data_IF_236645116143
#
_entry.id   IF_236645116143
#
_cell.length_a   1.000
_cell.length_b   1.000
_cell.length_c   1.000
_cell.angle_alpha   90.00
_cell.angle_beta   90.00
_cell.angle_gamma   90.00
#
_symmetry.space_group_name_H-M   'P 1'
#
loop_
_entity.id
_entity.type
_entity.pdbx_description
1 polymer ?
#
# COMPACT_ATOMS: atom_id res chain seq x y z
N UNK A 1 -51.80 15.17 40.66
CA UNK A 1 -52.70 14.90 39.47
C UNK A 1 -52.91 13.78 39.53
N UNK A 2 -54.18 13.17 38.94
CA UNK A 2 -54.31 11.82 38.52
C UNK A 2 -54.11 11.63 36.22
N UNK A 3 -54.86 10.51 36.31
CA UNK A 3 -55.67 9.83 35.32
C UNK A 3 -54.46 8.79 34.30
N UNK A 4 -54.58 7.90 34.36
CA UNK A 4 -56.22 6.71 33.98
C UNK A 4 -55.96 5.62 33.71
N UNK A 5 -56.62 4.40 34.23
CA UNK A 5 -57.02 2.92 34.56
C UNK A 5 -57.39 2.83 32.98
N UNK A 6 -56.81 1.96 32.44
CA UNK A 6 -57.75 1.21 31.59
C UNK A 6 -57.57 -0.30 31.66
N UNK A 7 -58.27 -0.83 32.21
CA UNK A 7 -58.89 -2.67 32.24
C UNK A 7 -58.98 -2.81 31.46
N UNK A 8 -58.37 -3.70 30.27
CA UNK A 8 -59.05 -3.94 28.78
C UNK A 8 -59.08 -5.43 29.49
N UNK A 9 -60.87 -5.45 30.15
CA UNK A 9 -61.52 -6.99 30.06
C UNK A 9 -61.94 -7.33 29.03
N UNK A 10 -61.19 -8.26 28.32
CA UNK A 10 -61.80 -8.89 26.83
C UNK A 10 -62.47 -9.99 27.32
N UNK A 11 -64.12 -9.43 27.42
CA UNK A 11 -64.94 -11.00 27.38
C UNK A 11 -65.19 -11.72 26.61
N UNK A 12 -64.56 -13.23 26.64
CA UNK A 12 -64.45 -14.12 25.99
C UNK A 12 -66.21 -14.74 25.47
N UNK A 13 -66.63 -14.82 24.38
CA UNK A 13 -67.90 -15.25 23.72
C UNK A 13 -67.95 -16.46 24.38
N UNK A 14 -69.18 -16.49 25.00
CA UNK A 14 -69.51 -18.02 25.40
C UNK A 14 -69.67 -19.21 24.04
N UNK A 15 -69.67 -18.54 22.82
CA UNK A 15 -69.81 -19.35 21.49
C UNK A 15 -68.76 -20.04 21.74
N UNK A 16 -67.29 -19.67 22.20
CA UNK A 16 -66.49 -20.56 21.65
C UNK A 16 -65.47 -21.12 22.96
N UNK A 17 -66.28 -21.66 23.73
CA UNK A 17 -66.16 -22.92 24.56
C UNK A 17 -66.52 -24.18 24.28
N UNK A 18 -67.42 -24.52 22.98
CA UNK A 18 -67.49 -25.59 22.30
C UNK A 18 -66.72 -25.70 21.34
N UNK A 19 -65.47 -25.33 21.31
CA UNK A 19 -64.76 -26.24 20.60
C UNK A 19 -63.67 -26.86 21.00
N UNK A 20 -63.43 -27.66 22.04
CA UNK A 20 -62.77 -27.95 22.68
C UNK A 20 -61.50 -29.96 22.21
N UNK A 21 -60.99 -29.28 21.92
CA UNK A 21 -59.91 -30.54 22.44
C UNK A 21 -60.24 -31.84 21.20
N UNK A 22 -60.72 -31.88 19.74
CA UNK A 22 -60.37 -33.23 18.90
C UNK A 22 -58.97 -33.02 18.69
N UNK A 23 -58.38 -32.54 18.25
CA UNK A 23 -57.23 -32.55 17.76
C UNK A 23 -55.54 -33.02 18.27
N UNK A 24 -56.25 -32.66 19.95
CA UNK A 24 -54.64 -32.81 20.74
C UNK A 24 -54.50 -34.41 20.74
N UNK A 25 -56.21 -35.52 20.99
CA UNK A 25 -55.91 -36.87 21.15
C UNK A 25 -55.05 -37.27 19.74
N UNK A 26 -55.16 -37.04 18.59
CA UNK A 26 -54.66 -37.24 17.27
C UNK A 26 -53.22 -37.04 16.97
N UNK A 27 -52.83 -35.55 17.53
CA UNK A 27 -51.25 -35.16 17.97
C UNK A 27 -50.82 -35.98 18.88
N UNK A 28 -51.60 -36.32 20.16
CA UNK A 28 -50.97 -37.12 21.42
C UNK A 28 -50.78 -38.33 20.79
N UNK A 29 -51.35 -39.00 20.39
CA UNK A 29 -51.27 -40.87 19.65
C UNK A 29 -50.67 -40.66 18.17
N UNK A 30 -50.46 -39.78 17.66
CA UNK A 30 -49.16 -39.92 16.60
C UNK A 30 -47.54 -39.53 17.40
N UNK A 31 -47.37 -38.70 18.83
CA UNK A 31 -46.17 -38.69 19.39
C UNK A 31 -46.16 -40.07 19.73
N UNK A 32 -47.30 -41.01 20.82
CA UNK A 32 -47.32 -42.07 21.33
C UNK A 32 -46.77 -43.08 20.18
N UNK A 33 -47.31 -43.30 19.38
CA UNK A 33 -47.06 -44.19 18.01
C UNK A 33 -45.47 -43.78 17.48
N UNK A 34 -44.87 -42.99 17.42
CA UNK A 34 -43.28 -42.21 16.98
C UNK A 34 -42.91 -43.00 17.96
N UNK A 35 -42.94 -42.64 19.27
CA UNK A 35 -42.37 -43.11 20.71
C UNK A 35 -42.38 -44.65 20.62
N UNK A 36 -43.30 -45.33 20.45
CA UNK A 36 -43.67 -47.36 20.36
C UNK A 36 -43.04 -47.17 19.28
N UNK A 37 -42.76 -46.63 18.00
CA UNK A 37 -41.59 -47.31 17.17
C UNK A 37 -40.49 -46.93 17.13
N UNK A 38 -40.07 -45.23 18.40
CA UNK A 38 -38.57 -45.76 18.92
C UNK A 38 -38.21 -46.82 19.32
N UNK A 39 -39.14 -47.10 20.51
CA UNK A 39 -38.73 -48.02 21.44
C UNK A 39 -38.67 -49.49 20.59
N UNK A 40 -39.60 -49.84 19.81
CA UNK A 40 -39.81 -51.03 18.98
C UNK A 40 -38.37 -50.91 18.32
N UNK A 41 -38.08 -50.19 17.59
CA UNK A 41 -36.73 -49.98 16.89
C UNK A 41 -35.27 -50.23 17.53
N UNK A 42 -35.62 -49.77 18.70
CA UNK A 42 -34.35 -49.84 19.76
C UNK A 42 -34.53 -51.28 20.72
N UNK A 43 -35.60 -51.77 20.80
CA UNK A 43 -35.63 -53.28 21.04
C UNK A 43 -35.37 -54.34 20.01
N UNK A 44 -35.67 -54.20 18.96
CA UNK A 44 -35.41 -54.99 17.96
C UNK A 44 -33.64 -54.72 17.60
N UNK A 45 -32.86 -53.55 17.38
CA UNK A 45 -31.53 -53.67 17.44
C UNK A 45 -30.82 -54.08 18.88
N UNK A 46 -31.36 -53.82 19.87
CA UNK A 46 -31.37 -54.78 21.50
C UNK A 46 -31.46 -56.56 21.09
N UNK A 47 -32.14 -56.85 20.20
CA UNK A 47 -32.25 -58.47 19.83
C UNK A 47 -31.69 -59.05 18.84
N UNK A 48 -30.49 -58.14 18.03
CA UNK A 48 -29.66 -58.32 16.50
C UNK A 48 -28.75 -59.65 17.57
N UNK A 49 -28.28 -60.67 17.11
CA UNK A 49 -27.22 -61.24 17.55
C UNK A 49 -25.69 -59.95 17.37
N UNK A 50 -25.09 -60.05 18.56
CA UNK A 50 -23.60 -59.73 18.63
C UNK A 50 -22.56 -59.31 17.15
N UNK A 51 -22.95 -60.03 16.66
CA UNK A 51 -22.20 -60.37 15.21
C UNK A 51 -22.69 -59.51 14.63
N UNK A 52 -23.82 -59.14 14.28
CA UNK A 52 -24.29 -58.36 13.57
C UNK A 52 -24.92 -56.66 13.77
N UNK A 53 -24.74 -56.79 15.49
CA UNK A 53 -24.68 -55.01 15.97
C UNK A 53 -23.10 -54.53 15.51
N UNK A 54 -22.28 -55.70 16.36
CA UNK A 54 -20.78 -54.71 15.67
C UNK A 54 -20.48 -54.89 14.27
N UNK A 55 -20.93 -55.36 13.14
CA UNK A 55 -21.20 -54.99 11.86
C UNK A 55 -21.40 -53.46 11.75
N UNK A 56 -22.72 -53.21 11.96
CA UNK A 56 -23.83 -52.09 12.17
C UNK A 56 -22.88 -51.01 12.95
N UNK A 57 -22.38 -50.98 14.26
CA UNK A 57 -21.13 -50.59 14.68
C UNK A 57 -20.14 -50.19 14.01
N UNK A 58 -19.48 -50.69 12.86
CA UNK A 58 -18.51 -50.39 12.16
C UNK A 58 -18.50 -50.09 10.82
N UNK A 59 -19.95 -50.32 10.62
CA UNK A 59 -19.86 -49.70 9.23
C UNK A 59 -20.42 -48.00 9.49
N UNK A 60 -21.06 -47.85 10.86
CA UNK A 60 -21.75 -46.86 11.40
C UNK A 60 -20.32 -45.77 11.36
N UNK A 61 -19.31 -46.43 11.79
CA UNK A 61 -17.93 -45.88 12.14
C UNK A 61 -16.87 -45.82 11.10
N UNK A 62 -17.09 -46.21 10.22
CA UNK A 62 -16.51 -46.11 8.36
C UNK A 62 -17.15 -45.45 7.96
N UNK A 63 -18.38 -45.39 7.75
CA UNK A 63 -19.12 -43.99 7.23
C UNK A 63 -19.07 -42.52 8.08
N UNK A 64 -18.67 -42.60 9.06
CA UNK A 64 -18.33 -41.49 9.99
C UNK A 64 -16.53 -40.57 9.17
N UNK A 65 -15.72 -41.56 9.26
CA UNK A 65 -14.14 -41.92 8.87
C UNK A 65 -14.73 -41.17 7.27
N UNK A 66 -14.91 -41.73 6.61
CA UNK A 66 -15.06 -41.70 5.24
C UNK A 66 -16.00 -39.87 5.19
N UNK A 67 -16.82 -39.65 5.58
CA UNK A 67 -17.44 -38.14 5.93
C UNK A 67 -16.61 -37.05 6.54
N UNK A 68 -15.81 -37.68 7.66
CA UNK A 68 -14.34 -36.59 8.37
C UNK A 68 -13.56 -36.41 7.06
N UNK A 69 -13.28 -37.80 6.19
CA UNK A 69 -12.49 -37.71 5.42
C UNK A 69 -12.72 -36.97 3.97
N UNK A 70 -14.06 -36.67 3.48
CA UNK A 70 -14.35 -35.93 2.67
C UNK A 70 -14.71 -34.34 3.29
N UNK A 71 -14.94 -34.21 4.31
CA UNK A 71 -14.76 -32.71 5.06
C UNK A 71 -13.33 -31.93 4.92
N UNK A 72 -12.08 -32.99 5.49
CA UNK A 72 -11.29 -32.47 5.38
C UNK A 72 -10.73 -32.03 4.02
N UNK A 73 -10.88 -32.88 2.83
CA UNK A 73 -10.68 -32.43 1.86
C UNK A 73 -11.25 -31.30 1.21
N UNK A 74 -12.98 -31.22 1.64
CA UNK A 74 -13.19 -29.79 1.04
C UNK A 74 -12.39 -28.87 1.53
N UNK A 75 -12.19 -28.95 3.00
CA UNK A 75 -11.21 -27.76 4.10
C UNK A 75 -10.01 -27.22 3.38
N UNK A 76 -9.17 -28.62 2.78
CA UNK A 76 -8.46 -27.99 2.16
C UNK A 76 -8.09 -27.78 0.73
N UNK A 77 -9.22 -28.06 -0.35
CA UNK A 77 -9.69 -27.56 -1.54
C UNK A 77 -9.97 -26.03 -1.18
N UNK A 78 -10.98 -25.73 0.00
CA UNK A 78 -11.10 -24.72 -0.20
C UNK A 78 -10.01 -23.34 -0.02
N UNK A 79 -9.12 -23.75 1.24
CA UNK A 79 -8.12 -23.30 1.51
C UNK A 79 -6.89 -23.26 0.55
N UNK A 80 -6.75 -23.94 -0.24
CA UNK A 80 -5.77 -23.64 -1.57
C UNK A 80 -6.77 -22.53 -2.95
N UNK A 81 -8.08 -23.21 -2.79
CA UNK A 81 -9.06 -22.25 -3.85
C UNK A 81 -8.87 -19.85 -3.44
N UNK A 82 -8.93 -20.61 -1.83
CA UNK A 82 -8.14 -19.25 -1.16
C UNK A 82 -6.89 -18.17 -1.23
N UNK A 83 -5.72 -19.20 -1.21
CA UNK A 83 -4.32 -19.24 -1.37
C UNK A 83 -3.93 -18.76 -3.60
N UNK A 84 -4.77 -19.53 -4.18
CA UNK A 84 -4.90 -19.65 -5.42
C UNK A 84 -5.57 -17.57 -5.65
N UNK A 85 -6.70 -17.27 -5.33
CA UNK A 85 -7.64 -16.48 -5.42
C UNK A 85 -6.48 -14.91 -4.60
N UNK A 86 -5.65 -15.10 -3.57
CA UNK A 86 -5.05 -14.31 -2.92
C UNK A 86 -3.74 -13.92 -3.87
N UNK A 87 -3.21 -14.75 -4.28
CA UNK A 87 -1.80 -14.80 -5.22
C UNK A 87 -2.61 -13.88 -6.30
N UNK A 88 -3.14 -14.44 -7.11
CA UNK A 88 -4.14 -13.64 -8.14
C UNK A 88 -4.74 -12.42 -7.89
N UNK A 89 -4.88 -11.56 -6.87
CA UNK A 89 -4.91 -10.27 -6.13
C UNK A 89 -3.65 -9.65 -5.84
N UNK A 90 -2.93 -10.06 -5.49
CA UNK A 90 -1.58 -9.68 -5.13
C UNK A 90 -0.93 -9.50 -6.67
N UNK A 91 -0.67 -10.38 -8.01
CA UNK A 91 -0.07 -10.12 -9.12
C UNK A 91 -1.03 -8.87 -9.63
N UNK A 92 -2.38 -8.70 -9.37
CA UNK A 92 -2.88 -7.64 -10.11
C UNK A 92 -2.87 -6.60 -9.58
N UNK A 93 -2.25 -6.57 -8.24
CA UNK A 93 -2.23 -5.16 -7.68
C UNK A 93 -0.97 -4.83 -8.40
N UNK A 94 0.41 -5.87 -8.25
CA UNK A 94 1.42 -5.53 -8.80
C UNK A 94 1.50 -4.52 -10.07
N UNK A 95 0.78 -5.81 -10.75
CA UNK A 95 0.34 -4.98 -12.22
C UNK A 95 0.36 -3.49 -12.36
N UNK A 96 -1.00 -3.19 -11.30
CA UNK A 96 -1.56 -2.01 -11.60
C UNK A 96 -0.42 -1.09 -11.34
N UNK A 97 0.34 -1.09 -9.94
CA UNK A 97 1.72 -0.75 -9.64
C UNK A 97 2.21 0.27 -10.74
N UNK A 98 2.76 -1.28 -11.15
CA UNK A 98 3.94 -1.55 -12.31
C UNK A 98 3.20 -0.60 -13.79
N UNK A 99 1.57 -0.46 -13.78
CA UNK A 99 1.28 0.31 -14.96
C UNK A 99 1.28 1.79 -14.63
N UNK A 100 1.15 2.07 -13.19
CA UNK A 100 0.91 3.76 -12.44
C UNK A 100 2.65 3.65 -12.92
N UNK A 101 3.42 3.16 -12.72
CA UNK A 101 4.59 3.67 -12.28
C UNK A 101 5.35 3.93 -13.99
N UNK A 102 5.02 3.39 -14.50
CA UNK A 102 5.27 3.47 -16.47
C UNK A 102 4.89 4.32 -17.04
N UNK A 103 2.86 4.96 -16.31
CA UNK A 103 2.56 5.71 -17.04
C UNK A 103 3.24 7.30 -16.31
N UNK A 104 3.25 7.38 -15.01
CA UNK A 104 4.34 8.56 -14.54
C UNK A 104 6.13 8.80 -15.12
N UNK A 105 6.89 7.76 -15.18
CA UNK A 105 7.75 7.80 -16.18
C UNK A 105 7.09 8.48 -17.48
N UNK A 106 6.40 8.15 -18.27
CA UNK A 106 6.19 8.64 -19.46
C UNK A 106 5.17 10.20 -19.66
N UNK A 107 4.95 10.67 -18.53
CA UNK A 107 4.14 12.07 -18.01
C UNK A 107 5.74 12.53 -17.83
N UNK A 108 6.30 12.19 -16.78
CA UNK A 108 7.76 13.08 -16.78
C UNK A 108 8.88 13.33 -17.89
N UNK A 109 8.67 11.85 -19.10
CA UNK A 109 9.51 12.31 -19.85
C UNK A 109 8.51 13.11 -20.87
N UNK A 110 7.36 13.12 -20.97
CA UNK A 110 6.61 14.25 -21.80
C UNK A 110 7.18 15.62 -21.71
N UNK A 111 6.83 16.17 -20.20
CA UNK A 111 7.23 17.26 -19.20
C UNK A 111 8.58 17.80 -19.76
N UNK A 112 9.49 16.77 -19.50
CA UNK A 112 10.78 17.02 -19.95
C UNK A 112 11.24 17.87 -21.35
N UNK A 113 10.53 16.89 -22.17
CA UNK A 113 10.48 17.09 -23.83
C UNK A 113 9.73 18.59 -23.95
N UNK A 114 8.99 18.26 -23.53
CA UNK A 114 8.16 20.08 -23.86
C UNK A 114 8.94 21.25 -22.98
N UNK A 115 9.65 21.36 -21.96
CA UNK A 115 10.49 22.20 -21.55
C UNK A 115 11.88 22.20 -21.89
N UNK A 116 12.17 21.31 -23.08
CA UNK A 116 13.05 21.49 -23.98
C UNK A 116 12.58 22.00 -25.43
N UNK A 117 11.34 21.88 -25.50
CA UNK A 117 11.00 22.28 -27.23
C UNK A 117 10.74 23.78 -26.83
N UNK A 118 10.38 24.40 -25.32
CA UNK A 118 9.85 25.84 -25.22
C UNK A 118 11.40 26.70 -24.98
N UNK A 119 12.51 25.90 -24.44
CA UNK A 119 13.31 26.38 -23.99
C UNK A 119 14.25 26.59 -25.18
N UNK A 120 14.16 25.65 -26.58
CA UNK A 120 14.45 25.76 -27.90
C UNK A 120 13.80 27.56 -28.25
N UNK A 121 12.95 26.95 -28.50
CA UNK A 121 11.98 28.04 -29.17
C UNK A 121 12.29 29.91 -28.42
N UNK A 122 12.33 29.77 -27.34
CA UNK A 122 12.52 30.95 -26.54
C UNK A 122 14.35 31.40 -26.63
N UNK A 123 14.88 30.70 -26.54
CA UNK A 123 16.57 30.64 -27.04
C UNK A 123 16.59 31.14 -28.98
N UNK A 124 16.05 30.44 -29.59
CA UNK A 124 15.67 31.06 -30.94
C UNK A 124 15.42 32.27 -31.14
N UNK A 125 14.14 32.26 -30.63
CA UNK A 125 13.61 33.80 -30.26
C UNK A 125 14.32 34.87 -29.82
N UNK A 126 15.08 34.42 -28.58
CA UNK A 126 16.26 35.59 -28.32
C UNK A 126 17.11 35.43 -29.44
N UNK A 127 18.05 34.87 -29.96
CA UNK A 127 19.11 34.90 -31.30
C UNK A 127 18.58 36.20 -31.90
N UNK A 128 17.50 35.41 -32.63
CA UNK A 128 16.66 36.60 -33.66
C UNK A 128 17.10 37.94 -33.17
N UNK A 129 16.03 38.33 -32.10
CA UNK A 129 16.08 39.55 -31.19
C UNK A 129 17.40 40.40 -30.73
N UNK A 130 18.21 39.35 -30.51
CA UNK A 130 19.60 39.94 -30.56
C UNK A 130 20.15 40.50 -32.02
N UNK A 131 20.23 39.26 -33.06
CA UNK A 131 20.48 39.94 -34.37
C UNK A 131 19.91 41.13 -34.97
N UNK A 132 18.78 41.62 -34.53
CA UNK A 132 18.08 42.67 -34.85
C UNK A 132 18.83 44.06 -34.47
N UNK A 133 19.04 43.87 -33.38
CA UNK A 133 18.93 44.56 -32.32
C UNK A 133 20.54 45.43 -32.68
N UNK A 134 21.24 44.22 -32.78
CA UNK A 134 23.09 44.34 -32.85
C UNK A 134 22.71 45.25 -34.55
N UNK A 135 21.96 44.58 -35.54
CA UNK A 135 21.85 45.50 -36.66
C UNK A 135 21.76 47.03 -36.86
N UNK A 136 20.54 46.82 -35.84
CA UNK A 136 19.96 47.98 -35.79
C UNK A 136 20.66 49.45 -34.92
N UNK A 137 21.74 48.50 -33.92
CA UNK A 137 22.48 49.18 -33.11
C UNK A 137 23.77 50.09 -33.78
N UNK A 138 24.56 49.36 -34.89
CA UNK A 138 25.66 49.14 -35.65
C UNK A 138 24.74 50.18 -36.68
N UNK A 139 24.10 49.97 -37.71
CA UNK A 139 23.54 50.99 -38.53
C UNK A 139 23.08 52.66 -37.92
N UNK A 140 22.52 52.63 -36.88
CA UNK A 140 22.58 53.76 -36.19
C UNK A 140 23.63 54.57 -35.69
N UNK A 141 24.71 54.01 -35.31
CA UNK A 141 26.26 53.85 -34.81
C UNK A 141 26.81 54.90 -36.11
N UNK A 142 26.52 54.07 -37.58
CA UNK A 142 27.78 53.96 -38.60
C UNK A 142 26.80 55.77 -39.27
N UNK A 143 25.44 55.49 -39.22
CA UNK A 143 24.66 57.02 -39.95
C UNK A 143 25.27 58.22 -39.01
N UNK A 144 25.16 57.92 -37.43
CA UNK A 144 25.81 59.10 -36.67
C UNK A 144 27.21 59.35 -37.01
N UNK A 145 28.02 58.89 -37.15
CA UNK A 145 29.75 58.57 -37.73
C UNK A 145 29.61 59.56 -38.97
N UNK A 146 29.00 59.07 -39.27
CA UNK A 146 28.57 59.14 -41.07
C UNK A 146 28.37 61.40 -40.98
N UNK A 147 27.51 61.37 -40.28
CA UNK A 147 27.12 62.91 -40.25
C UNK A 147 27.01 63.08 -38.65
N UNK A 148 28.23 63.56 -37.81
CA UNK A 148 28.47 63.95 -37.15
C UNK A 148 27.97 65.28 -36.75
N UNK A 149 28.18 66.47 -37.16
CA UNK A 149 27.54 67.73 -37.11
C UNK A 149 25.84 67.73 -37.35
N UNK A 150 25.50 66.78 -37.90
CA UNK A 150 23.83 66.37 -38.39
C UNK A 150 22.79 66.64 -36.83
N UNK A 151 21.63 67.95 -37.10
CA UNK A 151 20.95 67.62 -35.86
C UNK A 151 19.97 66.37 -35.64
N UNK A 152 20.43 66.01 -34.38
CA UNK A 152 20.11 65.19 -33.94
C UNK A 152 20.96 63.45 -33.56
N UNK A 153 22.25 64.01 -34.40
CA UNK A 153 23.61 62.81 -34.56
C UNK A 153 24.08 62.41 -33.03
N UNK A 154 23.49 62.97 -32.10
CA UNK A 154 24.15 62.54 -30.61
C UNK A 154 22.90 61.55 -29.95
N UNK A 155 21.61 62.07 -30.40
CA UNK A 155 20.61 61.16 -30.00
C UNK A 155 20.74 59.93 -30.58
N UNK A 156 21.02 59.92 -31.97
CA UNK A 156 21.03 58.55 -33.01
C UNK A 156 22.25 57.99 -32.55
N UNK A 157 23.44 58.49 -32.10
CA UNK A 157 23.90 57.75 -31.51
C UNK A 157 24.02 57.00 -29.89
N UNK A 158 23.36 57.61 -29.60
CA UNK A 158 22.82 57.04 -27.93
C UNK A 158 21.85 55.93 -28.30
N UNK A 159 20.77 56.00 -29.30
CA UNK A 159 19.77 55.28 -30.07
C UNK A 159 20.32 54.05 -30.11
N UNK A 160 21.60 53.93 -30.85
CA UNK A 160 22.67 52.42 -31.27
C UNK A 160 23.28 52.19 -30.46
N UNK A 161 23.61 52.87 -29.04
CA UNK A 161 23.93 52.28 -28.17
C UNK A 161 23.10 51.63 -27.01
N UNK A 162 21.91 52.08 -27.37
CA UNK A 162 21.12 51.47 -26.77
C UNK A 162 20.61 49.98 -27.30
N UNK A 163 20.42 49.95 -28.48
CA UNK A 163 20.36 48.40 -29.23
C UNK A 163 21.41 47.79 -28.95
N UNK A 164 22.33 48.33 -29.14
CA UNK A 164 23.69 47.20 -28.69
C UNK A 164 23.78 47.19 -27.04
N UNK A 165 23.42 47.69 -26.54
CA UNK A 165 23.20 46.82 -24.91
C UNK A 165 21.87 45.95 -25.27
N UNK A 166 20.73 46.18 -25.28
CA UNK A 166 19.22 45.21 -25.34
C UNK A 166 19.75 44.14 -26.34
N UNK A 167 20.60 43.86 -27.64
CA UNK A 167 21.12 43.16 -27.97
C UNK A 167 22.09 41.78 -27.53
N UNK A 168 22.90 42.96 -26.48
CA UNK A 168 23.60 41.99 -25.25
C UNK A 168 22.87 41.33 -24.53
N UNK A 169 21.67 42.21 -24.20
CA UNK A 169 21.26 41.36 -22.60
C UNK A 169 20.15 40.17 -23.29
N UNK A 170 19.99 40.47 -24.52
CA UNK A 170 19.18 39.29 -24.97
C UNK A 170 20.08 38.00 -25.65
N UNK A 171 21.39 38.42 -25.91
CA UNK A 171 22.30 37.50 -25.99
C UNK A 171 22.35 36.25 -24.20
N UNK A 172 22.58 37.11 -23.07
CA UNK A 172 22.40 36.69 -22.04
C UNK A 172 21.44 35.94 -21.51
N UNK A 173 20.38 36.59 -21.66
CA UNK A 173 18.66 36.00 -21.24
C UNK A 173 18.65 34.65 -22.42
N UNK A 174 19.34 34.35 -23.42
CA UNK A 174 18.89 33.51 -24.38
C UNK A 174 20.03 32.14 -24.09
N UNK A 175 21.28 32.48 -23.59
CA UNK A 175 22.56 31.95 -22.63
C UNK A 175 22.12 30.87 -21.41
N UNK A 176 21.47 32.10 -20.72
CA UNK A 176 20.80 31.51 -19.58
C UNK A 176 19.95 30.58 -20.00
N UNK A 177 18.85 30.38 -20.22
CA UNK A 177 18.11 29.67 -20.69
C UNK A 177 18.29 28.77 -21.63
N UNK A 178 19.15 28.79 -22.02
CA UNK A 178 19.95 27.20 -22.75
C UNK A 178 20.59 26.64 -21.56
N UNK A 179 21.64 27.52 -20.58
CA UNK A 179 22.21 26.88 -20.08
C UNK A 179 21.21 26.00 -18.80
N UNK A 180 20.30 26.86 -17.94
CA UNK A 180 19.49 26.34 -17.51
C UNK A 180 18.67 25.12 -17.81
N UNK A 181 18.16 25.13 -18.90
CA UNK A 181 17.76 23.43 -19.42
C UNK A 181 18.82 22.44 -19.56
N UNK A 182 20.19 22.78 -20.15
CA UNK A 182 21.25 22.15 -19.57
C UNK A 182 21.39 20.71 -18.16
N UNK A 183 21.52 22.52 -17.41
CA UNK A 183 21.70 22.01 -16.14
C UNK A 183 20.42 20.89 -15.40
N UNK A 184 19.29 21.26 -15.87
CA UNK A 184 17.72 20.41 -15.32
C UNK A 184 18.24 19.26 -15.94
N UNK A 185 18.68 18.92 -17.36
CA UNK A 185 18.73 17.73 -17.92
C UNK A 185 19.87 17.23 -17.24
N UNK A 186 20.83 17.80 -16.94
CA UNK A 186 22.23 16.94 -15.55
C UNK A 186 21.62 16.64 -14.44
N UNK A 187 20.61 18.01 -13.37
CA UNK A 187 20.18 17.05 -12.46
C UNK A 187 18.94 15.94 -12.47
N UNK A 188 18.49 15.75 -13.69
CA UNK A 188 17.40 14.62 -14.07
C UNK A 188 18.29 13.32 -13.97
N UNK A 189 19.23 13.35 -14.80
CA UNK A 189 20.04 12.03 -14.95
C UNK A 189 20.85 11.86 -14.07
N UNK A 190 21.23 12.74 -12.77
CA UNK A 190 21.84 12.44 -11.55
C UNK A 190 20.81 12.04 -10.72
N UNK A 191 19.55 12.39 -10.30
CA UNK A 191 18.68 11.92 -10.02
C UNK A 191 18.12 10.27 -10.51
N UNK A 192 18.05 9.87 -11.37
CA UNK A 192 17.93 8.79 -11.78
C UNK A 192 18.82 7.93 -12.03
N UNK A 193 20.01 8.32 -11.88
CA UNK A 193 21.25 7.51 -11.45
C UNK A 193 21.33 7.39 -10.08
N UNK A 194 21.10 8.28 -8.80
CA UNK A 194 20.86 8.18 -7.63
C UNK A 194 19.72 7.23 -7.27
N UNK A 195 18.37 6.78 -7.96
CA UNK A 195 17.60 6.45 -8.08
C UNK A 195 17.41 5.01 -8.37
N UNK A 196 18.35 4.21 -9.20
CA UNK A 196 18.76 3.26 -9.91
C UNK A 196 19.63 2.23 -8.77
N UNK A 197 20.74 3.39 -7.86
CA UNK A 197 21.84 2.84 -7.16
C UNK A 197 20.85 2.35 -5.77
N UNK A 198 20.07 2.97 -5.62
CA UNK A 198 19.34 2.89 -4.08
C UNK A 198 18.68 2.13 -4.33
N UNK A 199 17.47 1.76 -5.47
CA UNK A 199 16.77 0.03 -5.92
C UNK A 199 17.89 -1.02 -5.87
N UNK A 200 19.30 -0.68 -6.17
CA UNK A 200 20.25 -1.97 -6.28
C UNK A 200 20.61 -2.12 -4.78
N UNK A 201 20.91 -1.19 -3.86
CA UNK A 201 20.94 -1.17 -2.78
C UNK A 201 20.15 -1.70 -1.64
N UNK A 202 18.70 -1.71 -2.20
CA UNK A 202 17.38 -2.29 -1.83
C UNK A 202 17.36 -3.81 -2.14
N UNK A 203 17.49 -4.06 -2.98
CA UNK A 203 17.47 -5.85 -3.93
C UNK A 203 18.59 -6.37 -3.03
N UNK A 204 19.98 -5.55 -3.06
CA UNK A 204 21.46 -6.42 -1.97
C UNK A 204 21.12 -6.10 -0.97
N UNK A 205 20.48 -5.34 -0.17
CA UNK A 205 19.96 -5.75 0.95
C UNK A 205 18.58 -7.01 1.72
N UNK A 206 17.98 -6.88 0.33
CA UNK A 206 16.69 -7.78 0.38
C UNK A 206 17.13 -9.41 0.11
N UNK A 207 18.45 -9.61 -0.08
CA UNK A 207 19.00 -10.80 -0.60
C UNK A 207 19.02 -11.66 0.17
N UNK A 208 19.63 -11.15 1.61
CA UNK A 208 19.63 -12.54 2.39
C UNK A 208 18.75 -13.35 3.23
N UNK A 209 17.32 -13.12 2.59
CA UNK A 209 15.87 -14.34 3.55
C UNK A 209 15.81 -15.43 2.60
N UNK A 210 16.21 -15.77 1.43
CA UNK A 210 15.87 -16.54 0.59
C UNK A 210 16.97 -18.06 0.53
N UNK A 211 17.99 -17.67 0.84
CA UNK A 211 19.31 -17.99 0.30
C UNK A 211 19.30 -18.75 2.08
N UNK A 212 19.16 -18.36 3.09
CA UNK A 212 19.11 -18.64 4.16
C UNK A 212 18.03 -20.06 4.64
N UNK A 213 17.20 -20.13 3.68
CA UNK A 213 16.24 -20.75 3.80
C UNK A 213 16.65 -22.41 3.46
N UNK A 214 17.33 -21.86 2.52
CA UNK A 214 18.25 -22.83 1.53
C UNK A 214 19.36 -23.44 2.39
N UNK A 215 20.00 -22.74 2.68
CA UNK A 215 21.33 -23.51 3.68
C UNK A 215 20.88 -23.45 4.96
N UNK A 216 20.21 -24.52 5.36
CA UNK A 216 20.37 -24.34 7.20
C UNK A 216 21.09 -24.72 7.38
N UNK A 217 22.04 -23.86 8.58
CA UNK A 217 23.42 -24.00 9.24
C UNK A 217 23.08 -25.68 9.97
N UNK A 218 23.93 -26.48 9.56
CA UNK A 218 23.79 -28.06 10.10
C UNK A 218 23.49 -28.12 11.52
N UNK A 219 24.21 -27.34 12.09
CA UNK A 219 24.76 -27.59 13.47
C UNK A 219 24.29 -26.32 14.46
N UNK A 220 23.18 -26.30 15.01
CA UNK A 220 22.50 -25.52 15.70
C UNK A 220 22.82 -26.09 17.11
N UNK A 221 23.77 -25.59 17.77
CA UNK A 221 24.44 -26.40 19.14
C UNK A 221 22.73 -26.70 20.12
N UNK A 222 23.04 -27.62 20.09
CA UNK A 222 21.91 -27.90 21.16
C UNK A 222 21.85 -27.06 23.18
N UNK A 223 20.85 -26.29 22.68
CA UNK A 223 20.31 -25.46 24.01
C UNK A 223 20.54 -26.51 25.63
N UNK A 224 22.08 -26.16 26.03
CA UNK A 224 22.18 -26.51 27.47
C UNK A 224 21.53 -26.36 28.37
N UNK A 225 20.60 -26.67 28.49
CA UNK A 225 19.03 -26.51 29.58
C UNK A 225 20.30 -26.13 30.95
N UNK A 226 20.15 -25.02 31.41
CA UNK A 226 20.64 -24.33 32.84
C UNK A 226 20.29 -25.73 33.94
N UNK A 227 21.90 -26.14 34.46
CA UNK A 227 21.89 -26.55 35.54
C UNK A 227 21.62 -25.80 36.46
N UNK A 228 20.60 -25.86 37.53
CA UNK A 228 20.71 -25.26 39.09
C UNK A 228 22.07 -25.83 39.62
N UNK A 229 22.53 -24.62 39.64
CA UNK A 229 23.70 -24.19 40.69
C UNK A 229 23.03 -23.54 42.44
N UNK A 230 22.86 -24.48 42.69
CA UNK A 230 22.50 -23.82 44.49
C UNK A 230 23.88 -23.27 45.08
N UNK A 231 24.08 -22.49 45.80
CA UNK A 231 24.82 -21.78 46.18
C UNK A 231 25.87 -20.90 45.63
N UNK A 232 25.66 -19.60 46.33
CA UNK A 232 27.36 -18.73 46.46
C UNK A 232 26.04 -17.33 47.41
N UNK A 233 26.10 -17.90 48.41
CA UNK A 233 26.01 -16.44 49.67
C UNK A 233 27.54 -16.23 49.65
N UNK A 234 27.83 -15.30 49.54
CA UNK A 234 29.02 -14.64 49.87
C UNK A 234 28.68 -12.52 49.81
N UNK A 235 28.93 -12.01 50.88
CA UNK A 235 28.43 -10.92 51.38
C UNK A 235 29.70 -9.93 51.29
N UNK A 236 29.24 -9.02 50.12
CA UNK A 236 30.27 -8.00 50.29
C UNK A 236 30.15 -6.47 49.14
N UNK A 237 30.67 -5.05 50.07
CA UNK A 237 30.14 -4.05 49.85
C UNK A 237 30.07 -3.25 48.70
N UNK A 238 29.41 -2.51 48.28
CA UNK A 238 29.42 -1.34 47.72
C UNK A 238 30.53 -0.92 46.42
N UNK A 239 30.07 -0.29 45.58
CA UNK A 239 30.56 0.67 45.14
C UNK A 239 29.64 1.69 43.91
N UNK A 240 28.80 2.50 44.44
CA UNK A 240 27.64 3.32 43.62
C UNK A 240 28.97 3.79 42.92
N UNK A 241 28.64 3.62 41.20
CA UNK A 241 28.70 4.79 40.38
C UNK A 241 28.23 5.44 39.34
N UNK A 242 27.64 6.22 39.62
CA UNK A 242 26.07 7.16 38.29
C UNK A 242 26.68 7.20 36.95
N UNK A 243 25.98 6.85 36.32
CA UNK A 243 25.78 6.98 35.19
C UNK A 243 24.31 7.57 34.82
N UNK A 244 24.42 8.91 34.68
CA UNK A 244 23.26 9.32 34.02
C UNK A 244 22.81 9.74 32.63
N UNK A 245 21.90 9.41 32.22
CA UNK A 245 21.40 9.55 30.43
C UNK A 245 21.80 10.72 30.80
N UNK A 246 22.76 11.27 29.41
CA UNK A 246 22.71 12.84 28.84
C UNK A 246 21.40 13.07 28.21
N UNK A 247 20.56 13.77 28.35
CA UNK A 247 19.44 14.58 27.64
C UNK A 247 20.61 15.20 26.42
N UNK A 248 20.19 14.82 25.25
CA UNK A 248 20.22 16.19 23.98
C UNK A 248 19.31 17.34 24.07
N UNK A 249 18.27 17.37 24.95
CA UNK A 249 17.35 18.61 24.59
C UNK A 249 17.89 19.76 24.72
N UNK A 250 18.42 20.81 24.05
CA UNK A 250 18.92 21.86 24.18
C UNK A 250 19.15 22.06 22.92
N UNK A 251 18.48 23.47 22.26
CA UNK A 251 18.67 24.57 21.77
C UNK A 251 18.21 24.04 20.35
N UNK A 252 17.22 23.94 19.52
CA UNK A 252 17.30 24.67 18.29
C UNK A 252 16.43 26.04 18.39
N UNK A 253 17.53 27.04 18.59
CA UNK A 253 17.64 28.40 17.94
C UNK A 253 17.09 28.33 17.11
N UNK A 254 15.52 29.23 16.80
CA UNK A 254 14.94 29.39 15.91
C UNK A 254 14.91 30.92 15.63
N UNK A 255 15.65 31.74 15.04
CA UNK A 255 16.14 33.28 14.58
C UNK A 255 15.97 32.74 13.29
N UNK A 256 14.40 33.00 12.73
CA UNK A 256 14.05 33.32 11.38
C UNK A 256 12.84 34.03 10.78
#
# INVERSE_FOLDING_TARGET
>A
MPDTDDDQFVSLDPAQQEQGDDDTEAASERRATRERQAARARAEANQRPAADRTRLDAEEEQERLDEEADESREDELELIAGEEAELAERRRREALIDESTRAQEIAFANRAAEERVDNEKLGAAGQARERVDWHRGHDELDRAAAEPDAPGADALAAEGRAHMRAGRDEYYRSEEAYGRAARAGADEADHRAAAEDQRREVDEAQRPAHEAVRNLPGDAPEAQLPQDRRHLTARGKRNQQKNKPRNPASEWDLDL
#
